data_IF_399345050156
#
_entry.id   IF_399345050156
#
_cell.length_a   1.000
_cell.length_b   1.000
_cell.length_c   1.000
_cell.angle_alpha   90.00
_cell.angle_beta   90.00
_cell.angle_gamma   90.00
#
_symmetry.space_group_name_H-M   'P 1'
#
loop_
_entity.id
_entity.type
_entity.pdbx_description
1 polymer ?
#
# COMPACT_ATOMS: atom_id res chain seq x y z
N UNK A 1 -3.57 -3.68 -8.79
CA UNK A 1 -4.24 -5.46 -8.87
C UNK A 1 -3.91 -5.64 -7.27
N UNK A 2 -5.13 -6.98 -6.75
CA UNK A 2 -5.02 -7.26 -5.61
C UNK A 2 -4.40 -8.62 -5.50
N UNK A 3 -3.68 -9.44 -4.85
CA UNK A 3 -3.60 -10.69 -4.80
C UNK A 3 -4.55 -11.24 -3.64
N UNK A 4 -4.75 -13.16 -3.86
CA UNK A 4 -5.46 -13.83 -4.00
C UNK A 4 -5.88 -14.05 -2.47
N UNK A 5 -4.42 -13.68 -1.34
CA UNK A 5 -5.16 -13.38 0.10
C UNK A 5 -5.82 -12.35 0.49
N UNK A 6 -5.49 -11.36 0.07
CA UNK A 6 -6.28 -9.79 0.41
C UNK A 6 -8.01 -9.91 -0.83
N UNK A 7 -7.95 -10.52 -1.54
CA UNK A 7 -9.31 -10.59 -1.94
C UNK A 7 -9.50 -11.59 -1.46
N UNK A 8 -9.55 -12.95 -0.74
CA UNK A 8 -9.98 -13.43 -0.31
C UNK A 8 -10.86 -12.94 1.21
N UNK A 9 -9.55 -12.44 1.75
CA UNK A 9 -10.17 -11.67 3.00
C UNK A 9 -11.21 -10.69 2.86
N UNK A 10 -11.06 -9.68 1.61
CA UNK A 10 -12.36 -9.08 1.48
C UNK A 10 -13.46 -9.66 1.73
N UNK A 11 -13.60 -11.09 1.03
CA UNK A 11 -14.96 -11.49 0.66
C UNK A 11 -15.45 -12.25 1.72
N UNK A 12 -14.45 -12.60 2.72
CA UNK A 12 -15.01 -13.11 3.66
C UNK A 12 -15.55 -11.89 4.90
N UNK A 13 -14.75 -11.11 4.27
CA UNK A 13 -15.26 -9.69 5.39
C UNK A 13 -16.17 -8.53 5.03
N UNK A 14 -17.09 -9.25 5.02
CA UNK A 14 -18.41 -8.52 4.15
C UNK A 14 -18.74 -7.66 2.99
N UNK A 15 -17.23 -7.58 2.23
CA UNK A 15 -17.00 -7.06 0.99
C UNK A 15 -16.25 -5.66 1.75
N UNK A 16 -16.09 -4.67 0.48
CA UNK A 16 -15.55 -3.43 0.40
C UNK A 16 -16.35 -2.53 -0.21
N UNK A 17 -16.56 -1.43 0.11
CA UNK A 17 -17.26 -0.11 -0.49
C UNK A 17 -16.15 0.24 -1.14
N UNK A 18 -14.92 0.39 -1.12
CA UNK A 18 -14.00 1.17 -2.18
C UNK A 18 -12.55 0.89 -2.32
N UNK A 19 -11.86 1.06 -3.24
CA UNK A 19 -10.62 1.25 -3.33
C UNK A 19 -9.78 2.48 -4.05
N UNK A 20 -8.82 3.17 -3.40
CA UNK A 20 -7.96 3.97 -3.91
C UNK A 20 -6.57 3.85 -3.76
N UNK A 21 -5.95 3.94 -4.97
CA UNK A 21 -4.48 3.53 -5.38
C UNK A 21 -3.71 5.58 -5.38
N UNK A 22 -2.58 5.05 -4.61
CA UNK A 22 -1.92 6.25 -4.93
C UNK A 22 -0.27 6.06 -5.15
N UNK A 23 0.38 6.63 -5.91
CA UNK A 23 1.68 6.45 -5.78
C UNK A 23 2.56 7.66 -5.45
N UNK A 24 3.46 7.02 -4.17
CA UNK A 24 4.33 8.79 -3.69
C UNK A 24 6.30 8.23 -3.97
N UNK A 25 6.61 8.99 -4.10
CA UNK A 25 8.18 9.54 -4.11
C UNK A 25 8.52 10.07 -3.32
N UNK A 26 9.62 9.46 -2.73
CA UNK A 26 10.67 10.63 -1.84
C UNK A 26 11.93 11.13 -2.50
N UNK A 27 12.42 11.88 -1.59
CA UNK A 27 13.93 12.49 -2.82
C UNK A 27 14.43 11.53 -2.80
N UNK A 28 15.42 10.46 -2.40
CA UNK A 28 16.03 9.39 -3.11
C UNK A 28 15.39 8.96 -4.17
N UNK A 29 14.73 9.10 -4.33
CA UNK A 29 13.79 8.13 -5.79
C UNK A 29 12.65 7.23 -5.55
N UNK A 30 12.61 6.54 -4.11
CA UNK A 30 12.02 5.11 -3.92
C UNK A 30 10.80 5.92 -4.08
N UNK A 31 10.05 4.42 -4.29
CA UNK A 31 8.79 4.64 -4.92
C UNK A 31 8.02 3.85 -3.61
N UNK A 32 6.52 4.16 -3.40
CA UNK A 32 5.74 4.17 -2.52
C UNK A 32 4.55 4.15 -2.82
N UNK A 33 3.81 2.49 -3.15
CA UNK A 33 2.54 2.34 -3.72
C UNK A 33 1.63 2.30 -2.02
N UNK A 34 0.44 3.59 -2.10
CA UNK A 34 -0.20 2.76 -1.55
C UNK A 34 -1.50 2.47 -1.28
N UNK A 35 -2.64 1.49 -1.46
CA UNK A 35 -3.79 1.31 -1.47
C UNK A 35 -4.90 1.18 -0.26
N UNK A 36 -5.59 1.83 -0.44
CA UNK A 36 -6.56 2.02 0.98
C UNK A 36 -8.08 1.50 0.33
N UNK A 37 -8.34 0.57 0.92
CA UNK A 37 -9.19 0.04 1.27
C UNK A 37 -10.17 0.16 2.04
N UNK A 38 -11.45 0.71 1.73
CA UNK A 38 -12.88 0.83 2.75
C UNK A 38 -13.74 -0.39 2.51
N UNK A 39 -13.71 -0.68 4.21
CA UNK A 39 -14.18 -1.85 4.57
C UNK A 39 -15.89 -1.84 4.76
N UNK A 40 -16.91 -2.10 4.39
CA UNK A 40 -17.82 -2.43 4.81
C UNK A 40 -18.52 -2.24 6.25
N UNK A 41 -17.87 -3.37 7.05
CA UNK A 41 -18.17 -3.03 8.54
C UNK A 41 -16.20 -3.04 9.12
N UNK A 42 -16.79 -2.11 9.48
CA UNK A 42 -15.15 -1.55 10.44
C UNK A 42 -14.98 -2.89 11.99
N UNK A 43 -16.06 -3.65 12.20
CA UNK A 43 -15.42 -4.56 12.95
C UNK A 43 -14.59 -5.80 12.05
N UNK A 44 -14.45 -5.49 11.01
CA UNK A 44 -13.37 -6.74 10.02
C UNK A 44 -12.34 -6.17 9.97
N UNK A 45 -11.64 -4.81 10.27
CA UNK A 45 -10.27 -4.03 9.99
C UNK A 45 -9.15 -5.15 10.97
N UNK A 46 -9.86 -5.17 12.05
CA UNK A 46 -8.82 -5.76 13.01
C UNK A 46 -8.50 -7.39 12.51
N UNK A 47 -9.37 -8.00 11.74
CA UNK A 47 -9.27 -9.60 10.97
C UNK A 47 -8.13 -9.18 10.10
N UNK A 48 -8.53 -8.27 9.12
CA UNK A 48 -8.06 -8.38 7.84
C UNK A 48 -6.32 -7.65 8.01
N UNK A 49 -6.27 -6.83 8.59
CA UNK A 49 -5.25 -6.23 9.37
C UNK A 49 -3.87 -7.16 10.09
N UNK A 50 -4.83 -7.77 10.74
CA UNK A 50 -4.03 -9.03 11.74
C UNK A 50 -3.35 -9.94 10.54
N UNK A 51 -4.20 -10.73 9.90
CA UNK A 51 -4.30 -11.36 8.83
C UNK A 51 -3.26 -11.27 7.82
N UNK A 52 -3.21 -9.83 7.29
CA UNK A 52 -2.19 -9.53 5.96
C UNK A 52 -0.37 -8.90 7.29
N UNK A 53 -0.72 -8.81 8.33
CA UNK A 53 0.89 -8.45 9.04
C UNK A 53 1.40 -9.61 9.59
N UNK A 54 0.54 -11.06 9.44
CA UNK A 54 0.66 -12.32 9.90
C UNK A 54 1.68 -12.53 8.71
N UNK A 55 1.73 -11.97 7.30
CA UNK A 55 2.71 -12.64 5.89
C UNK A 55 3.20 -11.22 5.37
N UNK A 56 3.80 -10.40 6.03
CA UNK A 56 4.74 -9.22 5.71
C UNK A 56 5.37 -8.97 4.44
N UNK A 57 5.61 -10.51 3.67
CA UNK A 57 6.39 -10.93 2.64
C UNK A 57 5.11 -11.07 1.78
N UNK A 58 4.74 -11.41 1.86
CA UNK A 58 3.35 -12.02 0.90
C UNK A 58 2.95 -10.26 0.07
N UNK A 59 3.56 -9.65 -0.56
CA UNK A 59 2.96 -8.45 -1.46
C UNK A 59 1.41 -9.05 -2.19
N UNK A 60 0.69 -8.13 -1.27
CA UNK A 60 -1.02 -8.55 -1.52
C UNK A 60 -1.63 -7.39 -2.58
N UNK A 61 -0.60 -6.17 -3.21
CA UNK A 61 -1.13 -4.97 -3.84
C UNK A 61 0.28 -4.84 -4.95
N UNK A 62 -0.29 -4.87 -6.07
CA UNK A 62 0.57 -4.96 -7.17
C UNK A 62 0.71 -3.15 -7.21
N UNK A 63 2.06 -2.48 -7.62
CA UNK A 63 2.22 -1.45 -7.31
C UNK A 63 1.94 -0.57 -9.13
N UNK A 64 1.73 0.55 -8.90
CA UNK A 64 1.20 1.46 -9.91
C UNK A 64 2.67 1.50 -10.77
N UNK A 65 2.22 1.51 -12.11
CA UNK A 65 3.32 2.23 -13.39
C UNK A 65 3.25 3.73 -13.06
N UNK A 66 4.42 3.98 -13.04
CA UNK A 66 5.02 5.47 -13.27
C UNK A 66 4.38 5.75 -14.79
N UNK A 67 3.47 7.31 -14.76
CA UNK A 67 3.01 7.95 -16.25
C UNK A 67 4.54 7.98 -16.72
N UNK A 68 4.52 8.13 -18.00
CA UNK A 68 6.06 8.45 -18.70
C UNK A 68 6.27 10.22 -18.53
N UNK A 69 4.97 11.16 -18.08
CA UNK A 69 5.95 12.23 -17.20
C UNK A 69 5.96 12.28 -16.36
N UNK A 70 5.86 11.08 -15.26
CA UNK A 70 6.20 11.41 -13.87
C UNK A 70 8.21 11.83 -13.47
N UNK A 71 8.68 11.43 -14.45
CA UNK A 71 9.87 11.58 -14.26
C UNK A 71 10.88 10.22 -13.32
N UNK A 72 9.78 9.24 -12.67
CA UNK A 72 10.55 8.27 -12.44
C UNK A 72 10.54 7.31 -13.11
N UNK A 73 11.66 6.27 -13.14
CA UNK A 73 12.38 5.23 -13.81
C UNK A 73 11.13 3.96 -13.35
N UNK A 74 10.95 3.10 -14.35
CA UNK A 74 9.90 2.04 -14.36
C UNK A 74 11.12 0.77 -14.05
N UNK A 75 10.78 0.25 -12.61
CA UNK A 75 11.50 -0.25 -11.97
C UNK A 75 10.92 -2.08 -13.09
N UNK A 76 11.83 -3.13 -12.71
CA UNK A 76 11.65 -3.93 -13.02
C UNK A 76 10.54 -4.83 -12.45
N UNK A 77 10.18 -5.81 -13.15
CA UNK A 77 8.51 -6.66 -12.12
C UNK A 77 8.89 -7.25 -11.56
N UNK A 78 10.45 -7.58 -10.98
CA UNK A 78 11.12 -8.72 -10.18
C UNK A 78 11.72 -7.59 -8.93
N UNK A 79 11.81 -6.07 -9.07
CA UNK A 79 12.33 -5.63 -8.40
C UNK A 79 12.13 -6.06 -6.75
N UNK A 80 13.18 -5.84 -5.64
CA UNK A 80 12.57 -5.51 -4.11
C UNK A 80 11.36 -4.92 -3.91
N UNK A 81 10.87 -5.30 -2.97
CA UNK A 81 9.81 -4.57 -2.67
C UNK A 81 9.41 -5.30 -0.51
N UNK A 82 9.00 -4.12 -0.46
CA UNK A 82 8.59 -4.38 1.28
C UNK A 82 6.91 -3.76 1.65
N UNK A 83 6.20 -4.33 2.32
CA UNK A 83 5.07 -3.50 2.55
C UNK A 83 4.88 -3.71 4.09
N UNK A 84 4.32 -2.62 4.31
CA UNK A 84 3.35 -2.10 5.65
C UNK A 84 2.13 -2.05 5.34
N UNK A 85 1.47 -2.05 6.81
CA UNK A 85 0.04 -1.89 7.12
C UNK A 85 -0.44 -1.07 8.32
N UNK A 86 -1.42 -0.31 7.73
CA UNK A 86 -1.97 0.62 8.90
C UNK A 86 -3.64 0.62 8.57
N UNK A 87 -4.28 1.09 9.83
CA UNK A 87 -6.31 1.26 9.56
C UNK A 87 -6.37 2.39 10.40
N UNK A 88 -7.40 2.66 10.44
CA UNK A 88 -8.11 3.49 11.22
C UNK A 88 -9.41 3.63 10.71
N UNK A 89 -10.65 3.49 12.05
CA UNK A 89 -12.16 3.57 11.33
C UNK A 89 -12.54 2.18 10.56
N UNK A 90 -12.85 2.09 9.12
CA UNK A 90 -13.34 1.37 8.33
C UNK A 90 -12.09 1.47 7.16
N UNK A 91 -11.03 1.65 7.65
CA UNK A 91 -10.13 1.81 6.47
C UNK A 91 -8.76 0.60 6.57
N UNK A 92 -8.31 0.02 6.18
CA UNK A 92 -7.12 -0.57 5.94
C UNK A 92 -6.18 0.03 4.30
N UNK A 93 -4.96 0.76 5.05
CA UNK A 93 -3.86 0.82 4.36
C UNK A 93 -3.16 -0.10 4.05
N UNK A 94 -2.85 -0.62 2.80
CA UNK A 94 -1.81 -1.32 2.38
C UNK A 94 -1.32 -0.67 1.74
N UNK A 95 0.66 -0.54 1.94
CA UNK A 95 1.79 0.20 1.90
C UNK A 95 2.81 -0.89 1.03
N UNK A 96 3.36 -0.55 -0.43
CA UNK A 96 4.37 -1.44 -1.10
C UNK A 96 5.66 -0.75 -1.59
N UNK A 97 7.03 -0.60 -0.55
CA UNK A 97 7.77 0.53 -0.80
C UNK A 97 8.97 -0.30 -2.02
N UNK A 98 9.16 0.48 -2.83
CA UNK A 98 10.58 -0.25 -3.74
C UNK A 98 11.78 0.98 -3.96
N UNK A 99 12.63 0.30 -4.01
CA UNK A 99 14.13 1.33 -4.09
C UNK A 99 14.45 1.62 -5.44
N UNK A 100 14.82 2.73 -5.61
CA UNK A 100 15.07 3.72 -6.48
C UNK A 100 15.65 2.52 -7.83
N UNK A 101 16.34 2.04 -7.02
CA UNK A 101 17.54 0.84 -8.40
C UNK A 101 17.07 -0.15 -8.31
N UNK A 102 16.31 -0.47 -7.99
CA UNK A 102 15.36 -1.70 -8.21
C UNK A 102 15.83 -3.26 -7.37
N UNK A 103 16.81 -3.17 -6.39
CA UNK A 103 17.63 -3.86 -5.65
C UNK A 103 17.23 -3.99 -4.56
N UNK A 104 17.10 -5.13 -3.38
CA UNK A 104 16.89 -5.52 -2.39
C UNK A 104 17.73 -4.80 -1.67
N UNK A 105 17.48 -3.60 -0.67
CA UNK A 105 18.14 -3.23 0.38
C UNK A 105 17.73 -3.36 1.72
N UNK A 106 18.62 -2.67 2.81
CA UNK A 106 17.88 -2.63 4.04
C UNK A 106 16.48 -2.76 4.10
N UNK A 107 15.48 -3.44 4.60
CA UNK A 107 14.31 -3.94 4.56
C UNK A 107 13.56 -2.66 5.69
N UNK A 108 14.38 -2.58 6.74
CA UNK A 108 14.00 -1.36 7.76
C UNK A 108 14.16 -0.21 7.30
N UNK A 109 14.96 0.25 6.25
CA UNK A 109 14.96 1.65 5.37
C UNK A 109 13.49 1.78 4.86
N UNK A 110 12.97 0.78 3.94
CA UNK A 110 11.87 1.36 3.65
C UNK A 110 10.61 1.16 4.34
N UNK A 111 10.74 0.53 5.47
CA UNK A 111 9.38 0.25 6.77
C UNK A 111 9.64 1.43 7.72
N UNK A 112 10.58 1.83 7.85
CA UNK A 112 10.79 2.89 8.54
C UNK A 112 10.07 4.54 8.06
N UNK A 113 10.41 4.76 6.74
CA UNK A 113 9.62 5.99 6.01
C UNK A 113 8.23 5.45 5.22
N UNK A 114 7.87 4.39 5.05
CA UNK A 114 6.44 3.83 4.39
C UNK A 114 5.61 3.89 5.81
N UNK A 115 6.16 3.28 7.12
CA UNK A 115 4.76 4.04 7.99
C UNK A 115 4.61 4.67 8.72
N UNK A 116 5.23 5.85 8.63
CA UNK A 116 5.40 7.31 8.79
C UNK A 116 4.26 7.67 7.55
N UNK A 117 4.27 7.70 6.41
CA UNK A 117 4.03 7.84 5.13
C UNK A 117 2.21 7.33 5.45
N UNK A 118 2.38 5.89 5.79
CA UNK A 118 0.49 5.40 5.88
C UNK A 118 -0.01 6.38 7.25
N UNK A 119 0.28 6.83 8.08
CA UNK A 119 -0.20 7.25 8.92
C UNK A 119 -0.55 8.76 8.42
N UNK A 120 0.17 9.26 7.95
CA UNK A 120 -0.16 10.63 7.24
C UNK A 120 -1.41 10.66 6.08
N UNK A 121 -1.41 9.22 5.86
CA UNK A 121 -2.67 9.47 4.60
C UNK A 121 -3.83 9.37 5.56
N UNK A 122 -3.81 8.15 6.70
CA UNK A 122 -4.53 7.91 7.27
C UNK A 122 -5.09 9.18 8.12
N UNK A 123 -4.70 10.08 8.19
CA UNK A 123 -4.69 11.49 9.07
C UNK A 123 -5.04 12.22 7.67
N UNK A 124 -5.07 12.18 6.45
CA UNK A 124 -5.56 13.20 5.33
C UNK A 124 -6.89 13.56 5.65
N UNK A 125 -7.37 14.89 5.48
CA UNK A 125 -9.00 15.08 5.18
C UNK A 125 -9.54 14.11 4.06
N UNK A 126 -10.70 13.84 3.66
CA UNK A 126 -11.55 13.09 2.85
C UNK A 126 -10.98 13.89 1.18
N UNK A 127 -10.66 15.44 1.59
CA UNK A 127 -11.00 16.10 0.22
C UNK A 127 -9.12 15.89 -0.34
N UNK A 128 -8.20 15.37 0.67
CA UNK A 128 -6.38 15.15 -0.26
C UNK A 128 -6.24 13.59 -0.54
N UNK A 129 -7.58 12.62 -0.33
CA UNK A 129 -7.04 11.48 -0.32
C UNK A 129 -6.78 11.45 -1.83
N UNK A 130 -5.73 10.57 -2.08
CA UNK A 130 -4.96 10.59 -3.50
C UNK A 130 -6.01 10.65 -4.57
N UNK A 131 -6.06 11.44 -5.56
CA UNK A 131 -5.88 11.86 -6.73
C UNK A 131 -5.50 11.17 -7.92
N UNK A 132 -6.47 10.18 -8.88
CA UNK A 132 -6.05 9.57 -10.08
C UNK A 132 -5.31 10.55 -10.72
N UNK A 133 -4.24 10.13 -11.49
CA UNK A 133 -3.80 10.90 -12.76
C UNK A 133 -3.52 9.26 -13.33
#
# INVERSE_FOLDING_TARGET
>A
MVGPTLAGLITQSHGCLGLHQALYRNAAGDEFNVAMFTLKDPADVAHVLTQLAGNPADIEVGTLVPGSDSGLRRLPADAGAVQSFAAYGNTVLVGVGQWSDGHVGDYNTLVDKLSPLLNAVLKAPATDKPVVT
#
